data_IF_877179321569
#
_entry.id   IF_877179321569
#
_cell.length_a   1.000
_cell.length_b   1.000
_cell.length_c   1.000
_cell.angle_alpha   90.00
_cell.angle_beta   90.00
_cell.angle_gamma   90.00
#
_symmetry.space_group_name_H-M   'P 1'
#
loop_
_entity.id
_entity.type
_entity.pdbx_description
1 polymer ?
#
# COMPACT_ATOMS: atom_id res chain seq x y z
N UNK A 1 26.30 -34.16 29.36
CA UNK A 1 26.25 -34.08 28.24
C UNK A 1 26.04 -32.68 27.36
N UNK A 2 26.45 -32.38 26.58
CA UNK A 2 26.78 -31.27 26.17
C UNK A 2 25.56 -30.90 25.13
N UNK A 3 24.77 -30.25 25.27
CA UNK A 3 23.87 -29.74 24.20
C UNK A 3 24.86 -29.25 22.98
N UNK A 4 24.17 -30.09 21.63
CA UNK A 4 24.98 -29.33 20.03
C UNK A 4 24.05 -27.72 19.76
N UNK A 5 25.21 -27.38 19.31
CA UNK A 5 24.81 -25.75 18.95
C UNK A 5 24.60 -25.79 17.63
N UNK A 6 23.74 -26.82 16.97
CA UNK A 6 23.40 -27.19 15.10
C UNK A 6 22.14 -26.38 15.16
N UNK A 7 21.32 -26.53 16.05
CA UNK A 7 19.79 -26.50 15.87
C UNK A 7 19.09 -24.58 15.74
N UNK A 8 19.96 -23.73 16.42
CA UNK A 8 19.58 -22.37 16.20
C UNK A 8 20.42 -21.71 15.16
N UNK A 9 21.40 -21.69 14.75
CA UNK A 9 21.75 -21.36 13.49
C UNK A 9 21.45 -21.93 11.74
N UNK A 10 20.28 -22.73 12.05
CA UNK A 10 19.81 -23.17 10.35
C UNK A 10 18.38 -22.35 10.68
N UNK A 11 17.73 -22.30 12.08
CA UNK A 11 16.47 -21.68 11.96
C UNK A 11 16.60 -20.14 11.59
N UNK A 12 17.53 -19.44 11.78
CA UNK A 12 18.11 -17.84 12.18
C UNK A 12 18.59 -17.79 10.29
N UNK A 13 19.25 -18.49 9.74
CA UNK A 13 19.75 -18.35 8.07
C UNK A 13 18.27 -18.70 7.41
N UNK A 14 17.59 -19.53 7.48
CA UNK A 14 16.05 -19.41 7.10
C UNK A 14 15.16 -18.42 7.52
N UNK A 15 15.16 -17.31 8.35
CA UNK A 15 14.94 -16.52 8.98
C UNK A 15 15.06 -15.03 8.01
N UNK A 16 16.82 -15.30 8.24
CA UNK A 16 17.68 -14.18 7.29
C UNK A 16 17.11 -14.42 5.77
N UNK A 17 16.73 -15.56 5.27
CA UNK A 17 16.39 -15.70 3.72
C UNK A 17 15.24 -15.36 3.20
N UNK A 18 14.10 -15.60 4.61
CA UNK A 18 12.56 -15.26 4.02
C UNK A 18 12.49 -13.58 4.13
N UNK A 19 13.22 -12.91 5.19
CA UNK A 19 13.25 -11.32 5.35
C UNK A 19 13.69 -11.18 4.31
N UNK A 20 14.99 -11.20 3.55
CA UNK A 20 15.56 -10.68 2.22
C UNK A 20 14.63 -11.26 1.03
N UNK A 21 13.96 -11.99 1.12
CA UNK A 21 13.19 -12.42 -0.08
C UNK A 21 11.81 -11.18 0.10
N UNK A 22 11.21 -11.54 1.16
CA UNK A 22 10.33 -10.32 1.39
C UNK A 22 10.23 -9.07 0.92
N UNK A 23 11.43 -8.45 1.79
CA UNK A 23 11.83 -7.44 1.85
C UNK A 23 13.26 -6.76 0.93
N UNK A 24 13.38 -7.54 -0.11
CA UNK A 24 14.34 -7.05 -0.91
C UNK A 24 15.46 -6.80 -0.53
N UNK A 25 16.46 -7.08 0.54
CA UNK A 25 17.28 -6.69 0.95
C UNK A 25 18.39 -7.69 0.99
N UNK A 26 19.65 -7.41 -0.30
CA UNK A 26 20.46 -7.55 -0.56
C UNK A 26 22.04 -8.12 0.25
N UNK A 27 21.75 -9.47 0.19
CA UNK A 27 23.49 -9.59 1.08
C UNK A 27 22.48 -9.68 2.71
N UNK A 28 21.36 -10.23 2.70
CA UNK A 28 21.32 -10.03 4.61
C UNK A 28 21.56 -11.04 5.16
N UNK A 29 22.58 -10.61 6.12
CA UNK A 29 22.82 -11.62 7.32
C UNK A 29 22.36 -11.02 8.76
N UNK A 30 22.01 -12.42 9.13
CA UNK A 30 21.93 -12.51 10.93
C UNK A 30 22.67 -13.30 11.60
N UNK A 31 23.51 -12.51 12.47
CA UNK A 31 24.12 -13.06 13.34
C UNK A 31 23.69 -12.83 15.13
N UNK A 32 23.82 -13.94 15.89
CA UNK A 32 23.41 -13.73 17.54
C UNK A 32 24.89 -13.30 18.06
N UNK A 33 24.96 -12.62 18.80
CA UNK A 33 25.87 -11.87 19.47
C UNK A 33 25.65 -11.21 21.14
N UNK A 34 26.07 -12.17 21.78
CA UNK A 34 25.52 -12.33 23.59
C UNK A 34 23.99 -12.70 23.51
N UNK A 35 23.42 -12.71 22.33
CA UNK A 35 21.49 -13.16 22.35
C UNK A 35 20.81 -12.07 22.10
N UNK A 36 21.68 -10.76 20.92
CA UNK A 36 21.06 -10.07 20.81
C UNK A 36 21.47 -10.26 19.22
N UNK A 37 20.47 -10.05 18.17
CA UNK A 37 20.41 -10.40 16.54
C UNK A 37 21.11 -9.01 15.99
N UNK A 38 22.07 -9.00 15.06
CA UNK A 38 23.07 -8.38 14.52
C UNK A 38 22.50 -8.29 12.91
N UNK A 39 22.01 -7.43 12.65
CA UNK A 39 21.61 -7.54 11.04
C UNK A 39 22.19 -6.72 10.28
N UNK A 40 23.11 -7.52 8.98
CA UNK A 40 24.22 -6.46 8.20
C UNK A 40 23.13 -7.05 6.65
N UNK A 41 23.68 -6.20 5.73
CA UNK A 41 23.61 -5.81 4.23
C UNK A 41 22.77 -4.64 3.75
N UNK A 42 22.28 -4.94 2.06
CA UNK A 42 22.12 -3.81 1.68
C UNK A 42 20.53 -3.31 1.64
N UNK A 43 19.87 -2.77 2.19
CA UNK A 43 18.34 -2.40 2.04
C UNK A 43 17.94 -1.34 0.99
N UNK A 44 16.74 -1.16 0.43
CA UNK A 44 16.75 -0.14 -0.97
C UNK A 44 16.29 0.83 0.00
N UNK A 45 15.86 0.95 1.35
CA UNK A 45 15.57 2.23 1.54
C UNK A 45 15.00 2.07 3.08
N UNK A 46 15.45 3.09 3.88
CA UNK A 46 15.50 3.23 5.27
C UNK A 46 14.18 2.89 6.05
N UNK A 47 13.22 2.98 5.21
CA UNK A 47 11.54 2.15 5.80
C UNK A 47 12.06 0.31 5.60
N UNK A 48 12.97 -0.40 4.55
CA UNK A 48 13.26 -1.54 4.22
C UNK A 48 13.90 -2.09 5.48
N UNK A 49 15.11 -0.94 5.88
CA UNK A 49 15.97 -1.41 7.02
C UNK A 49 15.43 -1.35 8.13
N UNK A 50 14.28 -0.43 8.22
CA UNK A 50 13.22 -0.66 9.92
C UNK A 50 12.27 -1.99 10.12
N UNK A 51 11.98 -2.12 8.65
CA UNK A 51 10.63 -3.55 8.98
C UNK A 51 11.72 -4.39 9.07
N UNK A 52 13.01 -4.79 8.83
CA UNK A 52 14.02 -6.00 8.92
C UNK A 52 14.23 -6.04 10.02
N UNK A 53 14.57 -4.79 10.94
CA UNK A 53 14.66 -5.32 11.91
C UNK A 53 13.21 -5.46 13.02
N UNK A 54 12.06 -4.69 12.59
CA UNK A 54 11.39 -5.12 13.42
C UNK A 54 10.52 -6.91 12.90
N UNK A 55 11.43 -7.05 11.52
CA UNK A 55 10.85 -8.58 11.74
C UNK A 55 11.63 -9.91 12.27
N UNK A 56 12.84 -9.43 12.00
CA UNK A 56 13.87 -10.12 12.87
C UNK A 56 13.63 -10.41 14.82
N UNK A 57 13.32 -9.14 14.74
CA UNK A 57 12.81 -9.47 16.24
C UNK A 57 11.74 -9.85 16.68
N UNK A 58 10.81 -9.62 15.86
CA UNK A 58 9.55 -11.10 15.68
C UNK A 58 10.08 -12.75 15.99
N UNK A 59 10.68 -12.71 14.71
CA UNK A 59 11.29 -14.23 14.23
C UNK A 59 12.09 -14.73 15.55
N UNK A 60 13.28 -13.74 16.08
CA UNK A 60 14.00 -14.04 16.98
C UNK A 60 13.37 -14.15 17.98
N UNK A 61 12.06 -13.47 18.88
CA UNK A 61 12.27 -13.02 20.27
C UNK A 61 12.57 -11.79 20.93
N UNK A 62 13.11 -11.35 20.20
CA UNK A 62 14.37 -10.30 20.90
C UNK A 62 14.00 -9.09 20.98
N UNK A 63 14.01 -8.31 22.11
CA UNK A 63 13.73 -6.93 22.26
C UNK A 63 14.51 -5.84 21.94
N UNK A 64 15.52 -6.12 21.34
CA UNK A 64 16.65 -5.18 20.81
C UNK A 64 17.34 -6.04 19.43
N UNK A 65 17.25 -5.16 18.05
CA UNK A 65 18.34 -5.86 17.52
C UNK A 65 18.98 -4.79 16.62
N UNK A 66 20.62 -5.39 16.68
CA UNK A 66 21.48 -4.16 15.90
C UNK A 66 21.15 -4.19 14.44
N UNK A 67 20.91 -3.42 14.14
CA UNK A 67 20.22 -2.91 12.49
C UNK A 67 22.14 -2.08 11.80
N UNK A 68 22.95 -2.85 11.59
CA UNK A 68 23.95 -2.34 10.67
C UNK A 68 23.60 -2.41 9.03
N UNK A 69 22.03 -2.79 8.51
CA UNK A 69 22.00 -2.21 7.25
C UNK A 69 22.42 -1.13 6.66
N UNK A 70 23.21 -1.13 5.74
CA UNK A 70 23.22 -0.20 4.75
C UNK A 70 21.85 0.27 3.84
N UNK A 71 21.80 1.41 3.65
CA UNK A 71 20.94 2.02 2.83
C UNK A 71 21.42 2.18 1.78
N UNK A 72 20.57 1.53 0.44
CA UNK A 72 21.43 1.38 -0.98
C UNK A 72 21.45 3.09 -1.34
N UNK A 73 22.44 3.55 -1.97
CA UNK A 73 22.78 4.53 -2.53
C UNK A 73 21.40 4.52 -3.44
N UNK A 74 20.47 5.66 -3.30
CA UNK A 74 19.59 5.63 -4.23
C UNK A 74 20.18 6.20 -5.20
N UNK A 75 20.49 4.99 -6.22
CA UNK A 75 20.97 5.72 -7.56
C UNK A 75 19.42 6.29 -7.94
N UNK A 76 19.89 7.80 -8.39
CA UNK A 76 18.98 8.68 -9.24
C UNK A 76 18.21 7.89 -10.32
N UNK A 77 17.28 6.64 -10.03
CA UNK A 77 16.73 6.21 -10.97
C UNK A 77 15.53 7.90 -11.26
N UNK A 78 16.15 8.29 -11.97
CA UNK A 78 16.15 9.37 -12.99
C UNK A 78 14.09 9.65 -13.15
N UNK A 79 13.21 10.78 -12.75
CA UNK A 79 12.67 10.53 -12.42
C UNK A 79 11.51 10.46 -14.09
N UNK A 80 13.00 10.91 -14.87
CA UNK A 80 12.28 10.24 -16.08
C UNK A 80 12.20 8.50 -16.67
N UNK A 81 13.24 7.58 -16.16
CA UNK A 81 13.19 6.27 -15.71
C UNK A 81 12.03 5.99 -15.03
N UNK A 82 11.51 6.54 -14.32
CA UNK A 82 10.50 6.44 -13.18
C UNK A 82 9.02 6.66 -14.10
N UNK A 83 9.02 7.41 -14.69
CA UNK A 83 7.90 8.08 -15.96
C UNK A 83 8.08 6.86 -16.89
N UNK A 84 8.99 6.15 -17.35
CA UNK A 84 9.32 5.61 -18.36
C UNK A 84 7.96 4.35 -18.01
N UNK A 85 8.74 4.03 -16.87
CA UNK A 85 8.28 2.31 -16.60
C UNK A 85 6.64 2.15 -15.62
N UNK A 86 6.21 3.79 -15.65
CA UNK A 86 5.04 4.27 -15.02
C UNK A 86 4.08 3.90 -16.31
N UNK A 87 4.59 4.71 -17.68
CA UNK A 87 3.49 4.00 -18.82
C UNK A 87 3.54 2.84 -19.09
N UNK A 88 4.61 1.93 -19.14
CA UNK A 88 4.65 0.24 -19.37
C UNK A 88 3.91 -0.09 -18.45
N UNK A 89 3.94 -0.09 -17.18
CA UNK A 89 2.96 -0.32 -16.10
C UNK A 89 1.36 -0.15 -16.66
N UNK A 90 0.70 1.22 -16.81
CA UNK A 90 -0.43 1.67 -17.14
C UNK A 90 -0.77 0.74 -18.26
N UNK A 91 0.03 0.29 -19.14
CA UNK A 91 -0.33 -0.49 -20.54
C UNK A 91 -0.71 -1.85 -20.04
N UNK A 92 0.04 -1.92 -18.91
CA UNK A 92 -0.08 -3.47 -18.86
C UNK A 92 -1.23 -3.95 -17.67
N UNK A 93 -2.29 -2.71 -16.97
CA UNK A 93 -3.33 -2.81 -16.54
C UNK A 93 -4.80 -2.61 -17.41
N UNK A 94 -5.01 -3.51 -17.64
CA UNK A 94 -6.05 -3.84 -18.39
C UNK A 94 -7.36 -2.72 -18.01
N UNK A 95 -7.64 -2.56 -16.62
CA UNK A 95 -8.83 -1.61 -16.32
C UNK A 95 -8.60 -0.46 -16.31
N UNK A 96 -7.12 0.42 -16.96
CA UNK A 96 -6.38 1.66 -16.88
C UNK A 96 -6.53 2.09 -18.37
N UNK A 97 -7.49 3.17 -18.50
CA UNK A 97 -6.70 3.95 -19.91
C UNK A 97 -5.70 5.11 -19.57
N UNK A 98 -4.40 4.40 -20.11
CA UNK A 98 -2.91 5.37 -19.94
C UNK A 98 -3.66 6.63 -20.94
N UNK A 99 -4.32 6.93 -21.23
CA UNK A 99 -4.81 7.74 -22.60
C UNK A 99 -5.41 8.77 -21.90
N UNK A 100 -6.24 8.73 -20.56
CA UNK A 100 -6.16 9.48 -19.64
C UNK A 100 -5.97 9.84 -18.08
N UNK A 101 -4.79 9.37 -18.16
CA UNK A 101 -3.54 10.09 -17.01
C UNK A 101 -2.61 10.61 -17.31
N UNK A 102 -2.37 11.18 -16.55
CA UNK A 102 -1.36 12.02 -16.28
C UNK A 102 -0.68 12.34 -15.12
N UNK A 103 0.62 11.21 -15.46
CA UNK A 103 1.60 10.75 -13.82
C UNK A 103 2.90 12.22 -14.42
N UNK A 104 3.03 12.73 -13.14
CA UNK A 104 4.02 13.49 -13.33
C UNK A 104 5.26 13.42 -12.01
N UNK A 105 6.50 13.28 -12.16
CA UNK A 105 7.51 12.63 -11.62
C UNK A 105 8.26 13.51 -11.13
N UNK A 106 8.23 13.75 -9.75
CA UNK A 106 9.82 14.88 -9.25
C UNK A 106 10.32 14.07 -8.17
N UNK A 107 11.42 13.99 -8.08
CA UNK A 107 12.04 13.15 -6.67
C UNK A 107 11.70 12.30 -6.55
N UNK A 108 11.04 11.08 -7.52
CA UNK A 108 10.36 10.07 -6.86
C UNK A 108 8.96 10.31 -6.30
N UNK A 109 8.51 11.41 -5.74
CA UNK A 109 7.12 11.40 -5.82
C UNK A 109 6.38 11.75 -7.09
N UNK A 110 5.32 10.72 -7.45
CA UNK A 110 4.69 10.66 -8.57
C UNK A 110 3.56 11.33 -7.99
N UNK A 111 2.79 12.27 -9.06
CA UNK A 111 1.82 12.56 -8.62
C UNK A 111 0.80 12.17 -9.97
N UNK A 112 -0.06 12.12 -9.94
CA UNK A 112 -1.45 11.25 -10.67
C UNK A 112 -2.71 12.27 -10.96
N UNK A 113 -3.14 12.58 -12.09
CA UNK A 113 -3.98 13.60 -12.10
C UNK A 113 -4.52 12.85 -13.63
N UNK A 114 -6.06 13.04 -13.85
CA UNK A 114 -6.57 12.73 -14.68
C UNK A 114 -8.43 11.98 -14.71
N UNK A 115 -9.02 11.29 -15.13
CA UNK A 115 -10.57 10.87 -15.11
C UNK A 115 -10.15 9.88 -15.61
N UNK A 116 -10.81 8.63 -14.92
CA UNK A 116 -10.82 7.35 -15.01
C UNK A 116 -12.27 6.86 -15.42
N UNK A 117 -12.66 5.78 -15.49
CA UNK A 117 -14.20 5.26 -15.43
C UNK A 117 -14.84 4.61 -14.56
N UNK A 118 -14.23 4.50 -13.53
CA UNK A 118 -14.66 3.80 -12.28
C UNK A 118 -13.43 4.07 -11.21
N UNK A 119 -13.74 3.58 -9.83
CA UNK A 119 -13.19 3.45 -8.55
C UNK A 119 -12.27 2.77 -8.94
N UNK A 120 -12.48 1.01 -9.41
CA UNK A 120 -11.51 0.10 -9.97
C UNK A 120 -10.74 0.33 -11.14
N UNK A 121 -10.56 0.93 -11.43
CA UNK A 121 -9.91 2.29 -12.60
C UNK A 121 -8.72 2.75 -11.75
N UNK A 122 -9.18 3.40 -10.90
CA UNK A 122 -8.43 4.50 -9.89
C UNK A 122 -7.54 3.37 -9.32
N UNK A 123 -8.04 2.74 -8.26
CA UNK A 123 -7.16 1.92 -7.69
C UNK A 123 -6.52 0.61 -8.31
N UNK A 124 -7.06 0.27 -9.72
CA UNK A 124 -5.58 -0.38 -10.59
C UNK A 124 -4.65 0.92 -11.14
N UNK A 125 -4.57 2.11 -10.99
CA UNK A 125 -3.99 3.20 -11.88
C UNK A 125 -2.58 3.20 -10.59
N UNK A 126 -3.19 3.64 -9.38
CA UNK A 126 -2.94 3.48 -7.83
C UNK A 126 -2.08 2.31 -7.90
N UNK A 127 -2.08 0.80 -7.80
CA UNK A 127 -1.49 0.35 -7.77
C UNK A 127 0.09 -0.77 -8.69
N UNK A 128 -0.81 0.18 -10.24
CA UNK A 128 0.45 0.20 -10.95
C UNK A 128 1.50 1.13 -10.87
N UNK A 129 0.86 2.03 -10.35
CA UNK A 129 2.50 3.37 -10.11
C UNK A 129 3.11 2.68 -8.64
N UNK A 130 2.58 1.67 -7.62
CA UNK A 130 3.16 1.42 -6.57
C UNK A 130 3.89 0.15 -7.13
N UNK A 131 3.64 -0.81 -8.18
CA UNK A 131 4.48 -1.81 -8.87
C UNK A 131 5.84 -0.90 -9.32
N UNK A 132 6.18 0.24 -9.90
CA UNK A 132 7.23 0.99 -10.03
C UNK A 132 8.29 1.20 -8.96
N UNK A 133 9.30 0.11 -9.26
CA UNK A 133 10.77 0.26 -8.26
C UNK A 133 10.94 1.87 -8.31
N UNK A 134 11.28 2.73 -7.54
CA UNK A 134 11.77 3.93 -7.14
C UNK A 134 10.68 4.84 -6.87
N UNK A 135 9.50 5.04 -6.92
CA UNK A 135 8.67 6.05 -6.39
C UNK A 135 8.46 5.45 -4.91
N UNK A 136 8.66 6.58 -4.70
CA UNK A 136 8.86 7.40 -2.87
C UNK A 136 7.15 7.65 -2.64
N UNK A 137 6.38 8.20 -3.08
CA UNK A 137 5.56 8.49 -2.43
C UNK A 137 4.61 9.35 -3.88
N UNK A 138 3.38 8.72 -3.92
CA UNK A 138 2.21 8.77 -4.33
C UNK A 138 1.21 10.19 -4.10
N UNK A 139 0.99 11.05 -4.76
CA UNK A 139 -0.30 11.76 -4.57
C UNK A 139 -1.30 11.57 -6.14
N UNK A 140 -2.24 11.13 -5.11
CA UNK A 140 -3.19 10.53 -6.17
C UNK A 140 -4.51 11.45 -6.24
N UNK A 141 -4.75 12.17 -7.03
CA UNK A 141 -5.60 13.37 -7.86
C UNK A 141 -6.64 12.75 -9.03
N UNK A 142 -6.94 11.68 -9.33
CA UNK A 142 -7.48 11.19 -10.03
C UNK A 142 -8.87 11.67 -10.02
N UNK A 143 -10.06 11.42 -10.89
CA UNK A 143 -11.17 11.88 -10.45
C UNK A 143 -11.82 10.89 -11.25
N UNK A 144 -12.89 10.13 -10.85
CA UNK A 144 -13.52 9.03 -11.45
C UNK A 144 -14.73 9.78 -12.11
N UNK A 145 -14.75 9.69 -13.72
CA UNK A 145 -16.30 10.24 -14.13
C UNK A 145 -17.37 10.05 -13.86
N UNK A 146 -18.30 11.11 -14.29
CA UNK A 146 -19.77 11.09 -13.75
C UNK A 146 -20.56 10.16 -14.41
N UNK A 147 -20.49 9.31 -15.22
CA UNK A 147 -21.29 8.51 -16.21
C UNK A 147 -21.92 7.05 -15.40
N UNK A 148 -22.83 7.67 -15.06
CA UNK A 148 -24.16 6.23 -14.38
C UNK A 148 -25.44 6.66 -14.64
N UNK A 149 -26.12 6.15 -15.42
CA UNK A 149 -27.73 6.03 -15.61
C UNK A 149 -28.43 6.43 -14.52
N UNK A 150 -28.40 5.88 -13.34
CA UNK A 150 -29.01 6.11 -12.71
C UNK A 150 -28.25 6.21 -11.03
N UNK A 151 -28.66 6.84 -10.10
CA UNK A 151 -28.59 6.93 -8.92
C UNK A 151 -28.21 5.28 -8.11
N UNK A 152 -29.44 4.66 -8.43
CA UNK A 152 -29.02 2.85 -7.83
C UNK A 152 -27.90 1.84 -8.70
N UNK A 153 -27.55 2.62 -10.39
CA UNK A 153 -26.64 2.44 -10.70
C UNK A 153 -25.37 2.60 -10.28
N UNK A 154 -25.08 4.01 -9.95
CA UNK A 154 -24.18 4.65 -8.69
C UNK A 154 -23.69 3.78 -7.59
N UNK A 155 -24.78 3.58 -6.85
CA UNK A 155 -24.93 3.05 -5.20
C UNK A 155 -24.48 1.20 -5.73
N UNK A 156 -24.64 1.03 -6.31
CA UNK A 156 -24.30 -0.62 -6.53
C UNK A 156 -22.97 -0.73 -7.73
N UNK A 157 -22.45 0.07 -8.29
CA UNK A 157 -21.29 0.40 -8.60
C UNK A 157 -20.18 0.90 -7.63
N UNK A 158 -20.76 1.80 -6.65
CA UNK A 158 -20.12 2.19 -5.43
C UNK A 158 -19.25 0.66 -4.66
N UNK A 159 -20.66 0.34 -3.90
CA UNK A 159 -20.18 -0.76 -3.43
C UNK A 159 -19.19 -1.95 -4.00
N UNK A 160 -19.92 -2.38 -5.00
CA UNK A 160 -18.72 -3.17 -5.49
C UNK A 160 -17.11 -2.37 -5.58
N UNK A 161 -17.18 -1.77 -6.30
CA UNK A 161 -15.51 -1.12 -6.49
C UNK A 161 -15.15 -0.52 -5.18
N UNK A 162 -15.83 -0.71 -3.99
CA UNK A 162 -15.06 -0.42 -2.66
C UNK A 162 -14.34 -1.49 -1.57
N UNK A 163 -15.45 -2.90 -2.36
CA UNK A 163 -15.17 -3.81 -1.57
C UNK A 163 -14.04 -4.41 -2.17
N UNK A 164 -13.81 -4.09 -3.59
CA UNK A 164 -12.96 -4.63 -4.51
C UNK A 164 -11.88 -3.93 -4.36
N UNK A 165 -11.27 -2.74 -4.04
CA UNK A 165 -10.27 -1.73 -3.78
C UNK A 165 -9.55 -2.04 -2.62
N UNK A 166 -11.04 -1.90 -1.43
CA UNK A 166 -10.57 -2.49 -0.08
C UNK A 166 -9.94 -3.80 0.41
N UNK A 167 -10.31 -4.72 -0.54
CA UNK A 167 -10.21 -6.06 -0.56
C UNK A 167 -11.04 -6.48 0.40
N UNK A 168 -12.14 -6.00 0.59
CA UNK A 168 -13.29 -6.14 1.96
C UNK A 168 -14.67 -7.70 1.42
N UNK A 169 -14.94 -8.08 1.84
CA UNK A 169 -15.93 -9.11 1.70
C UNK A 169 -16.98 -9.02 0.82
N UNK A 170 -17.84 -9.22 -0.19
CA UNK A 170 -19.12 -8.38 -1.03
C UNK A 170 -20.02 -8.01 -0.24
N UNK A 171 -20.75 -6.90 0.07
CA UNK A 171 -21.89 -6.50 0.68
C UNK A 171 -21.50 -5.94 2.66
N UNK A 172 -19.93 -6.00 2.42
CA UNK A 172 -19.29 -5.23 3.82
C UNK A 172 -19.60 -3.78 3.92
N UNK A 173 -19.64 -3.38 2.52
CA UNK A 173 -19.91 -1.91 2.99
C UNK A 173 -21.39 -1.44 1.83
N UNK A 174 -22.26 -0.82 2.35
CA UNK A 174 -23.44 -0.27 1.58
C UNK A 174 -23.46 1.06 1.50
N UNK A 175 -23.76 1.80 0.44
CA UNK A 175 -24.25 3.29 0.11
C UNK A 175 -25.64 3.46 -0.46
N UNK A 176 -25.94 4.57 0.05
CA UNK A 176 -27.16 4.98 0.32
C UNK A 176 -26.84 6.50 -0.58
N UNK A 177 -27.48 6.94 -1.33
CA UNK A 177 -27.37 7.89 -2.08
C UNK A 177 -28.28 9.00 -2.37
N UNK A 178 -28.34 10.38 -1.32
CA UNK A 178 -29.64 10.90 -1.23
C UNK A 178 -29.16 12.71 -1.81
N UNK A 179 -29.55 13.53 -2.63
CA UNK A 179 -29.39 14.69 -3.28
C UNK A 179 -27.82 14.66 -3.39
N UNK A 180 -27.30 13.69 -3.69
CA UNK A 180 -25.64 14.16 -4.46
C UNK A 180 -24.97 13.61 -3.28
N UNK A 181 -25.47 12.98 -1.69
CA UNK A 181 -24.55 13.08 -0.59
C UNK A 181 -24.63 11.50 -0.40
N UNK A 182 -23.25 10.67 -0.24
CA UNK A 182 -23.59 9.64 -0.40
C UNK A 182 -23.39 8.94 1.40
N UNK A 183 -24.24 7.88 2.16
CA UNK A 183 -24.39 7.65 3.08
C UNK A 183 -23.72 6.33 2.95
N UNK A 184 -22.42 6.19 3.47
CA UNK A 184 -21.56 5.03 3.69
C UNK A 184 -22.04 4.01 5.26
N UNK A 185 -22.38 2.66 5.20
CA UNK A 185 -22.95 1.89 5.87
C UNK A 185 -22.44 0.55 6.08
N UNK A 186 -22.31 -0.32 6.75
CA UNK A 186 -21.05 -1.64 7.36
C UNK A 186 -20.55 -1.76 7.94
N UNK A 187 -19.62 -2.80 7.93
CA UNK A 187 -18.28 -3.05 8.99
C UNK A 187 -17.24 -3.29 8.41
N UNK A 188 -15.93 -2.45 8.74
CA UNK A 188 -14.80 -2.82 8.07
C UNK A 188 -13.49 -3.23 9.21
N UNK A 189 -12.75 -3.77 8.99
CA UNK A 189 -11.74 -4.41 9.61
C UNK A 189 -10.99 -2.81 10.82
N UNK A 190 -10.51 -1.87 9.89
CA UNK A 190 -9.52 -0.91 10.96
C UNK A 190 -10.57 0.16 10.08
N UNK A 191 -10.08 1.73 11.41
CA UNK A 191 -10.13 3.04 10.91
C UNK A 191 -9.33 3.32 9.78
N UNK A 192 -8.61 2.47 9.09
CA UNK A 192 -8.18 2.69 7.87
C UNK A 192 -8.85 2.81 6.47
N UNK A 193 -9.52 1.69 6.86
CA UNK A 193 -10.74 1.10 5.42
C UNK A 193 -11.92 2.18 5.72
N UNK A 194 -12.20 2.79 6.77
CA UNK A 194 -13.63 3.48 7.11
C UNK A 194 -12.65 5.41 6.32
N UNK A 195 -11.61 5.26 6.58
CA UNK A 195 -11.37 6.76 5.85
C UNK A 195 -11.47 6.43 4.43
N UNK A 196 -10.58 5.28 4.13
CA UNK A 196 -10.11 4.77 2.63
C UNK A 196 -11.10 4.87 1.72
N UNK A 197 -12.42 4.43 2.14
CA UNK A 197 -14.01 4.26 1.58
C UNK A 197 -14.07 5.61 1.81
N UNK A 198 -14.31 6.38 2.56
CA UNK A 198 -14.63 7.92 2.20
C UNK A 198 -13.92 8.50 0.88
N UNK A 199 -12.51 8.41 1.11
CA UNK A 199 -11.46 9.18 -0.20
C UNK A 199 -11.79 8.60 -0.89
N UNK A 200 -11.87 7.72 -1.54
CA UNK A 200 -12.61 6.87 -2.81
C UNK A 200 -14.01 7.24 -3.49
N UNK A 201 -14.84 7.55 -2.44
CA UNK A 201 -16.04 7.99 -2.70
C UNK A 201 -16.16 9.54 -3.04
N UNK A 202 -15.46 9.90 -2.05
CA UNK A 202 -14.82 11.62 -2.73
C UNK A 202 -14.46 11.99 -4.35
N UNK A 203 -13.48 10.66 -4.60
CA UNK A 203 -12.99 10.98 -5.89
C UNK A 203 -13.65 10.94 -6.79
N UNK A 204 -15.20 10.81 -6.72
CA UNK A 204 -16.26 10.31 -8.13
C UNK A 204 -17.03 11.83 -8.30
N UNK A 205 -17.19 12.19 -9.25
CA UNK A 205 -17.93 13.49 -9.97
C UNK A 205 -19.01 13.70 -9.44
N UNK A 206 -20.02 12.79 -9.49
CA UNK A 206 -21.42 12.89 -9.32
C UNK A 206 -21.45 12.80 -7.77
N UNK A 207 -20.58 12.76 -6.64
CA UNK A 207 -20.47 12.55 -5.25
C UNK A 207 -20.24 14.33 -4.58
N UNK A 208 -21.37 14.54 -3.93
CA UNK A 208 -20.91 16.56 -3.46
C UNK A 208 -20.53 15.94 -1.84
N UNK A 209 -21.12 14.97 -1.26
CA UNK A 209 -20.69 15.09 0.07
C UNK A 209 -20.48 13.37 0.79
N UNK A 210 -19.96 12.94 1.88
CA UNK A 210 -19.82 11.98 1.78
C UNK A 210 -20.14 11.91 3.84
N UNK A 211 -21.20 10.62 3.67
CA UNK A 211 -21.51 10.71 5.40
C UNK A 211 -21.12 9.03 5.49
N UNK A 212 -19.82 9.31 6.59
CA UNK A 212 -19.40 7.71 6.43
C UNK A 212 -20.04 7.17 8.23
N UNK A 213 -20.64 6.46 7.98
CA UNK A 213 -21.35 5.66 9.12
C UNK A 213 -20.81 4.30 9.22
N UNK A 214 -19.25 4.38 9.12
CA UNK A 214 -19.09 2.40 8.75
C UNK A 214 -18.41 2.60 10.01
N UNK A 215 -18.34 0.63 10.57
CA UNK A 215 -18.25 0.61 12.48
C UNK A 215 -16.88 -0.04 11.61
N UNK A 216 -16.06 0.20 12.40
CA UNK A 216 -15.07 -0.59 12.98
C UNK A 216 -14.99 -2.06 13.79
N UNK A 217 -14.56 -2.89 13.40
CA UNK A 217 -14.50 -4.32 14.22
C UNK A 217 -13.78 -4.41 15.15
N UNK A 218 -12.70 -3.45 15.16
CA UNK A 218 -11.49 -3.60 16.14
C UNK A 218 -10.70 -5.07 16.32
N UNK A 219 -11.15 -6.13 15.35
CA UNK A 219 -10.05 -7.19 14.77
C UNK A 219 -8.40 -6.35 14.63
N UNK A 220 -7.53 -6.74 15.49
CA UNK A 220 -6.15 -6.52 14.86
C UNK A 220 -5.60 -6.90 13.49
N UNK A 221 -5.48 -5.93 13.22
CA UNK A 221 -5.34 -6.60 11.30
C UNK A 221 -3.38 -6.67 11.45
N UNK A 222 -3.58 -7.67 10.10
CA UNK A 222 -2.09 -7.51 9.88
C UNK A 222 -1.99 -5.89 9.12
N UNK A 223 -0.67 -5.49 9.77
CA UNK A 223 -0.36 -4.28 9.34
C UNK A 223 -0.41 -3.84 8.07
N UNK A 224 -1.28 -2.35 8.06
CA UNK A 224 -1.46 -1.72 6.49
C UNK A 224 -0.26 -2.10 5.04
N UNK A 225 -0.68 -2.76 4.32
CA UNK A 225 0.08 -2.45 3.41
C UNK A 225 0.84 -1.51 3.03
N UNK A 226 1.42 -1.56 1.66
CA UNK A 226 2.14 0.11 1.64
C UNK A 226 1.22 1.03 0.99
N UNK A 227 0.16 0.86 0.69
CA UNK A 227 -0.76 1.85 0.53
C UNK A 227 -1.52 2.96 1.46
N UNK A 228 -1.62 1.67 2.30
CA UNK A 228 -2.48 2.09 3.35
C UNK A 228 -1.86 3.20 4.58
N UNK A 229 -0.58 3.31 4.90
CA UNK A 229 0.39 3.61 5.56
C UNK A 229 0.64 4.53 4.90
N UNK A 230 1.05 4.97 3.42
CA UNK A 230 1.16 5.72 2.95
C UNK A 230 -0.25 7.31 2.48
N UNK A 231 -1.40 6.81 2.13
CA UNK A 231 -2.52 7.25 2.58
C UNK A 231 -2.48 8.35 4.10
N UNK A 232 -2.09 7.34 4.97
CA UNK A 232 -2.41 7.95 6.52
C UNK A 232 -1.10 9.28 6.22
N UNK A 233 -0.31 8.35 6.23
CA UNK A 233 1.09 10.07 6.17
C UNK A 233 0.42 11.21 5.84
N UNK A 234 0.13 10.83 3.90
CA UNK A 234 -0.17 12.54 3.42
C UNK A 234 -1.45 13.04 4.07
N UNK A 235 -2.21 12.57 5.22
CA UNK A 235 -2.86 13.45 5.89
C UNK A 235 -2.98 13.93 6.83
N UNK A 236 -1.81 13.51 7.48
CA UNK A 236 -1.13 14.10 8.80
C UNK A 236 -0.17 15.75 8.37
N UNK A 237 0.28 14.92 7.45
CA UNK A 237 1.28 16.82 6.82
C UNK A 237 -0.02 17.92 5.73
#
# INVERSE_FOLDING_TARGET
>A
MAASPGGEGASLESAAEAAARTLGIDGLRVSMLGGVPHIEGTAPSFRHKRSAAELIGLLTGARHVVNRLRVAPREARSDRAIAQRLRAAFEAAPEVDAATLQPEVRNGVVELRGIVSSLSALCAAERAVWSVGGVAEVVNRLRVAGTVASPEDLTRQLEVDLCACLSLPVGAVRADIMGGTVHLKGVVPSPYHQLAAEDLVRAHELVQDVVNELAVTGLVEPAPGPLAEKRMRARAS
#
